data_IF_947879063558
#
_entry.id   IF_947879063558
#
_cell.length_a   1.000
_cell.length_b   1.000
_cell.length_c   1.000
_cell.angle_alpha   90.00
_cell.angle_beta   90.00
_cell.angle_gamma   90.00
#
_symmetry.space_group_name_H-M   'P 1'
#
loop_
_entity.id
_entity.type
_entity.pdbx_description
1 polymer ?
#
# COMPACT_ATOMS: atom_id res chain seq x y z
N UNK A 1 13.26 -2.34 -3.63
CA UNK A 1 11.65 -3.03 -4.10
C UNK A 1 11.05 -3.65 -2.85
N UNK A 2 9.93 -3.08 -2.51
CA UNK A 2 9.03 -3.83 -1.22
C UNK A 2 7.74 -4.53 -2.04
N UNK A 3 6.97 -5.08 -0.87
CA UNK A 3 6.38 -5.85 -1.03
C UNK A 3 5.78 -5.85 0.46
N UNK A 4 4.31 -5.80 0.47
CA UNK A 4 3.17 -6.17 1.20
C UNK A 4 1.94 -6.62 0.80
N UNK A 5 1.89 -8.03 1.39
CA UNK A 5 0.66 -9.07 1.06
C UNK A 5 0.09 -9.47 2.11
N UNK A 6 -1.18 -9.11 2.06
CA UNK A 6 -2.35 -9.91 3.58
C UNK A 6 -1.52 -9.50 4.95
N UNK A 7 -1.36 -8.36 5.22
CA UNK A 7 -0.59 -7.95 6.30
C UNK A 7 -1.34 -6.48 6.85
N UNK A 8 -1.75 -5.86 6.07
CA UNK A 8 -2.20 -4.71 5.98
C UNK A 8 -3.74 -4.63 7.19
N UNK A 9 -4.32 -5.73 7.32
CA UNK A 9 -5.23 -5.57 8.65
C UNK A 9 -4.62 -6.19 9.70
N UNK A 10 -3.07 -6.85 10.08
CA UNK A 10 -2.69 -6.98 11.01
C UNK A 10 -2.51 -6.24 11.70
N UNK A 11 -2.35 -4.97 11.67
CA UNK A 11 -1.41 -3.93 11.89
C UNK A 11 -2.12 -2.38 12.20
N UNK A 12 -2.34 -1.81 13.29
CA UNK A 12 -3.28 -0.49 13.49
C UNK A 12 -2.80 0.58 12.28
N UNK A 13 -3.89 1.67 11.45
CA UNK A 13 -3.06 1.97 11.12
C UNK A 13 -2.16 3.20 11.19
N UNK A 14 -2.02 3.97 12.11
CA UNK A 14 -1.14 4.40 12.80
C UNK A 14 -0.01 3.98 12.43
N UNK A 15 0.19 2.94 12.68
CA UNK A 15 1.67 1.67 12.73
C UNK A 15 1.85 1.55 10.90
N UNK A 16 1.05 1.18 10.27
CA UNK A 16 0.97 1.76 9.15
C UNK A 16 1.59 2.65 8.31
N UNK A 17 1.05 3.70 8.33
CA UNK A 17 0.95 4.95 8.22
C UNK A 17 2.77 5.41 8.74
N UNK A 18 3.18 4.93 9.69
CA UNK A 18 4.60 4.87 10.09
C UNK A 18 5.62 3.79 9.11
N UNK A 19 5.37 3.15 9.09
CA UNK A 19 6.01 2.09 8.02
C UNK A 19 6.08 2.32 6.83
N UNK A 20 5.00 3.02 5.56
CA UNK A 20 5.01 2.96 4.65
C UNK A 20 5.68 4.79 4.36
N UNK A 21 5.91 5.41 5.41
CA UNK A 21 6.57 6.53 5.40
C UNK A 21 8.09 6.17 5.62
N UNK A 22 8.19 5.14 6.89
CA UNK A 22 9.79 4.82 6.41
C UNK A 22 10.40 4.23 5.23
N UNK A 23 9.57 3.47 4.34
CA UNK A 23 9.70 2.87 3.36
C UNK A 23 9.93 3.64 1.85
N UNK A 24 8.82 4.55 2.12
CA UNK A 24 9.11 5.83 1.19
C UNK A 24 10.45 6.49 1.39
N UNK A 25 10.92 6.64 2.63
CA UNK A 25 12.08 7.49 3.07
C UNK A 25 13.46 6.43 2.42
N UNK A 26 13.39 5.14 2.79
CA UNK A 26 14.54 4.05 2.42
C UNK A 26 14.57 3.41 0.88
N UNK A 27 13.43 3.47 0.02
CA UNK A 27 13.53 3.62 -1.35
C UNK A 27 14.26 4.94 -2.38
N UNK A 28 14.89 4.56 -2.90
CA UNK A 28 15.99 5.33 -3.98
C UNK A 28 14.61 5.61 -4.89
N UNK A 29 14.89 6.57 -5.77
CA UNK A 29 14.24 7.28 -6.47
C UNK A 29 13.88 5.99 -7.62
N UNK A 30 12.61 6.11 -8.09
CA UNK A 30 11.74 5.30 -8.73
C UNK A 30 11.73 4.06 -8.21
N UNK A 31 11.87 3.35 -6.86
CA UNK A 31 12.02 3.05 -6.07
C UNK A 31 10.39 2.19 -6.26
N UNK A 32 10.48 1.03 -5.91
CA UNK A 32 8.67 0.00 -6.19
C UNK A 32 8.42 -0.28 -4.29
N UNK A 33 7.18 -0.25 -4.32
CA UNK A 33 6.60 -1.13 -3.50
C UNK A 33 4.93 -1.47 -4.11
N UNK A 34 4.88 -2.66 -4.06
CA UNK A 34 3.84 -3.16 -4.56
C UNK A 34 2.67 -3.97 -3.44
N UNK A 35 1.61 -3.63 -3.02
CA UNK A 35 0.75 -3.83 -2.42
C UNK A 35 -0.37 -4.67 -2.83
N UNK A 36 -0.66 -6.00 -2.21
CA UNK A 36 -1.94 -6.81 -2.31
C UNK A 36 -2.72 -6.93 -1.26
N UNK A 37 -3.62 -7.03 -1.56
CA UNK A 37 -4.98 -7.16 -0.05
C UNK A 37 -6.44 -7.30 -0.23
N UNK A 38 -7.01 -7.80 0.43
CA UNK A 38 -8.13 -7.82 0.16
C UNK A 38 -8.91 -6.84 0.24
N UNK A 39 -10.18 -6.48 -0.30
CA UNK A 39 -10.82 -4.99 -0.37
C UNK A 39 -11.79 -5.07 0.76
N UNK A 40 -11.89 -5.81 1.75
CA UNK A 40 -12.91 -6.09 2.69
C UNK A 40 -12.57 -5.18 4.13
N UNK A 41 -13.07 -4.40 4.76
CA UNK A 41 -12.89 -4.16 5.86
C UNK A 41 -12.83 -5.25 6.88
N UNK A 42 -12.02 -5.79 7.87
CA UNK A 42 -12.15 -6.62 8.55
C UNK A 42 -10.98 -7.98 8.05
N UNK A 43 -10.85 -8.13 6.78
CA UNK A 43 -10.47 -8.94 6.27
C UNK A 43 -8.86 -8.65 4.96
N UNK A 44 -8.87 -7.18 5.78
CA UNK A 44 -7.71 -6.25 4.78
C UNK A 44 -7.80 -4.75 4.82
N UNK A 45 -7.56 -4.48 3.77
CA UNK A 45 -7.99 -2.80 3.64
C UNK A 45 -8.56 -2.11 3.01
N UNK A 46 -8.99 -0.99 2.56
CA UNK A 46 -10.07 -1.20 1.38
C UNK A 46 -9.26 -0.16 0.31
N UNK A 47 -9.72 -0.13 -0.99
CA UNK A 47 -8.17 0.05 -2.01
C UNK A 47 -7.97 1.75 -1.71
N UNK A 48 -9.58 2.60 -1.49
CA UNK A 48 -9.40 3.55 -1.23
C UNK A 48 -8.21 4.18 0.31
N UNK A 49 -8.19 3.45 0.84
CA UNK A 49 -7.60 3.65 2.63
C UNK A 49 -6.05 3.67 2.06
N UNK A 50 -5.50 2.81 1.04
CA UNK A 50 -4.46 2.45 0.67
C UNK A 50 -3.99 3.33 -0.34
N UNK A 51 -4.85 3.77 -1.38
CA UNK A 51 -4.58 4.67 -2.33
C UNK A 51 -4.11 6.26 -1.15
N UNK A 52 -5.24 6.79 -0.85
CA UNK A 52 -4.71 7.84 0.61
C UNK A 52 -3.98 7.65 1.31
N UNK A 53 -3.18 7.13 1.94
CA UNK A 53 -2.29 6.48 2.42
C UNK A 53 -1.25 6.95 1.63
N UNK A 54 -0.57 6.14 0.73
CA UNK A 54 0.09 6.54 -0.58
C UNK A 54 1.07 7.54 -1.00
N UNK A 55 -0.45 8.18 -1.42
CA UNK A 55 -0.28 9.86 -1.90
C UNK A 55 0.10 10.89 -0.82
N UNK A 56 -0.28 10.90 0.38
CA UNK A 56 -0.08 11.53 1.64
C UNK A 56 1.62 11.15 1.90
N UNK A 57 1.93 9.90 1.69
CA UNK A 57 3.74 9.80 2.20
C UNK A 57 4.60 10.28 0.50
N UNK A 58 3.70 10.45 -0.73
CA UNK A 58 4.46 10.85 -1.85
C UNK A 58 4.79 9.71 -3.00
N UNK A 59 4.19 8.88 -2.73
CA UNK A 59 4.38 7.75 -3.54
C UNK A 59 2.78 8.24 -4.66
N UNK A 60 3.61 7.42 -6.04
CA UNK A 60 2.63 7.87 -7.26
C UNK A 60 2.02 6.49 -7.56
N UNK A 61 0.82 6.17 -8.07
CA UNK A 61 0.29 4.87 -8.40
C UNK A 61 0.87 4.95 -9.97
N UNK A 62 1.28 3.62 -10.30
CA UNK A 62 1.95 3.21 -11.77
C UNK A 62 0.75 2.17 -12.29
N UNK A 63 0.14 1.23 -11.61
CA UNK A 63 -0.85 0.16 -11.94
C UNK A 63 -1.31 -0.17 -10.43
N UNK A 64 -2.75 -0.43 -11.20
CA UNK A 64 -3.58 -1.15 -9.93
C UNK A 64 -4.35 -2.50 -11.16
N UNK A 65 -4.71 -3.57 -9.97
CA UNK A 65 -5.55 -4.22 -10.46
C UNK A 65 -6.34 -4.28 -9.42
N UNK A 66 -7.93 -4.21 -9.90
CA UNK A 66 -9.14 -4.45 -8.97
C UNK A 66 -9.72 -5.98 -8.98
N UNK A 67 -9.34 -7.13 -8.86
CA UNK A 67 -10.01 -8.48 -8.60
C UNK A 67 -11.30 -8.06 -7.80
N UNK A 68 -12.22 -9.51 -7.96
CA UNK A 68 -13.42 -9.35 -7.33
C UNK A 68 -13.45 -9.16 -5.74
N UNK A 69 -12.41 -10.03 -5.06
CA UNK A 69 -11.69 -9.78 -3.98
C UNK A 69 -10.76 -9.10 -3.41
N UNK A 70 -9.58 -9.06 -4.52
CA UNK A 70 -8.66 -8.39 -4.26
C UNK A 70 -8.04 -7.16 -4.83
N UNK A 71 -7.35 -6.26 -4.07
CA UNK A 71 -6.59 -5.22 -4.54
C UNK A 71 -5.89 -5.45 -4.62
N UNK A 72 -4.41 -5.43 -5.77
CA UNK A 72 -3.06 -4.98 -5.82
C UNK A 72 -2.80 -3.67 -6.82
N UNK A 73 -1.58 -3.06 -6.32
CA UNK A 73 -1.23 -1.98 -6.80
C UNK A 73 0.38 -2.01 -6.98
N UNK A 74 0.87 -1.15 -8.10
CA UNK A 74 2.16 -0.82 -7.82
C UNK A 74 2.21 0.68 -7.68
N UNK A 75 3.33 1.13 -6.60
CA UNK A 75 3.49 2.38 -6.36
C UNK A 75 4.79 2.99 -6.59
N UNK A 76 5.49 3.75 -6.86
CA UNK A 76 6.70 4.71 -6.77
C UNK A 76 6.91 5.49 -6.38
N UNK A 77 7.96 5.87 -5.77
CA UNK A 77 8.76 6.72 -5.65
C UNK A 77 9.40 8.01 -6.35
#
# INVERSE_FOLDING_TARGET
>A
MIYIFYALDEVTYELIEGIIKEFYRLLKNDGRLVIKEPKRKGDGMPAEEIENLMSQQGFYKKTAIQDKDTFTAEYRK
#
